data_IF_042563270531
#
_entry.id   IF_042563270531
#
_cell.length_a   1.000
_cell.length_b   1.000
_cell.length_c   1.000
_cell.angle_alpha   90.00
_cell.angle_beta   90.00
_cell.angle_gamma   90.00
#
_symmetry.space_group_name_H-M   'P 1'
#
loop_
_entity.id
_entity.type
_entity.pdbx_description
1 polymer ?
#
# COMPACT_ATOMS: atom_id res chain seq x y z
N UNK A 1 -2.76 5.13 6.27
CA UNK A 1 -2.32 3.67 6.12
C UNK A 1 -1.73 3.33 7.58
N UNK A 2 -0.28 3.73 7.74
CA UNK A 2 -0.02 3.33 9.26
C UNK A 2 -1.18 3.35 10.50
N UNK A 3 -1.41 4.09 10.89
CA UNK A 3 -2.43 3.85 12.08
C UNK A 3 -3.42 2.88 11.76
N UNK A 4 -4.19 2.63 10.88
CA UNK A 4 -5.06 1.56 10.09
C UNK A 4 -4.13 -0.11 10.00
N UNK A 5 -3.11 0.24 9.90
CA UNK A 5 -2.58 -1.10 9.82
C UNK A 5 -1.99 -1.35 11.37
N UNK A 6 -1.89 -0.59 12.15
CA UNK A 6 -1.67 -0.77 13.51
C UNK A 6 -3.14 -1.09 14.64
N UNK A 7 -4.34 -0.63 13.69
CA UNK A 7 -5.46 -1.10 14.54
C UNK A 7 -5.60 0.22 15.26
N UNK A 8 -5.20 1.28 15.00
CA UNK A 8 -5.49 2.44 15.36
C UNK A 8 -6.96 3.32 14.82
N UNK A 9 -7.99 3.61 15.50
CA UNK A 9 -8.77 4.49 14.79
C UNK A 9 -8.32 5.72 14.68
N UNK A 10 -8.43 6.11 13.09
CA UNK A 10 -8.07 6.89 12.71
C UNK A 10 -8.68 8.54 12.99
N UNK A 11 -10.16 8.25 13.97
CA UNK A 11 -10.95 9.63 14.38
C UNK A 11 -10.47 9.93 15.87
N UNK A 12 -9.92 8.91 16.57
CA UNK A 12 -9.07 8.75 17.83
C UNK A 12 -8.49 10.38 17.88
N UNK A 13 -8.47 11.27 19.14
CA UNK A 13 -7.56 12.74 19.63
C UNK A 13 -7.93 13.29 18.08
N UNK A 14 -7.69 12.81 17.02
CA UNK A 14 -7.95 13.91 16.05
C UNK A 14 -8.56 13.59 14.60
N UNK A 15 -8.97 13.43 13.91
CA UNK A 15 -9.65 13.17 12.77
C UNK A 15 -8.25 13.38 11.83
N UNK A 16 -7.54 12.23 11.22
CA UNK A 16 -6.75 11.97 10.42
C UNK A 16 -6.91 11.65 8.83
N UNK A 17 -8.34 11.59 8.95
CA UNK A 17 -8.62 11.48 7.62
C UNK A 17 -9.25 13.04 6.83
N UNK A 18 -9.64 14.10 7.55
CA UNK A 18 -9.79 15.13 7.44
C UNK A 18 -8.75 15.50 6.29
N UNK A 19 -7.44 15.68 6.28
CA UNK A 19 -6.36 16.89 5.66
C UNK A 19 -6.48 15.46 4.32
N UNK A 20 -7.48 14.35 3.91
CA UNK A 20 -6.74 13.56 2.85
C UNK A 20 -8.57 14.39 2.17
N UNK A 21 -9.61 14.46 2.88
CA UNK A 21 -10.84 15.21 2.75
C UNK A 21 -10.28 16.31 2.20
N UNK A 22 -10.17 17.59 3.05
CA UNK A 22 -9.57 18.58 3.02
C UNK A 22 -8.67 18.88 0.92
N UNK A 23 -7.70 18.13 0.50
CA UNK A 23 -7.39 17.92 -0.15
C UNK A 23 -8.32 17.72 -1.31
N UNK A 24 -9.18 17.03 -1.24
CA UNK A 24 -10.02 16.95 -2.38
C UNK A 24 -10.70 18.62 -2.94
N UNK A 25 -10.26 18.34 -4.21
CA UNK A 25 -10.38 19.97 -5.20
C UNK A 25 -12.11 19.77 -6.16
N UNK A 26 -12.32 18.65 -5.75
CA UNK A 26 -13.94 18.66 -6.77
C UNK A 26 -13.58 17.41 -7.75
N UNK A 27 -12.92 17.36 -8.08
CA UNK A 27 -12.19 16.29 -9.46
C UNK A 27 -11.37 15.78 -8.63
N UNK A 28 -10.18 15.27 -8.02
CA UNK A 28 -9.38 14.64 -7.31
C UNK A 28 -8.60 15.41 -6.16
N UNK A 29 -7.50 14.15 -6.10
CA UNK A 29 -7.21 14.85 -4.61
C UNK A 29 -5.67 14.91 -4.66
N UNK A 30 -5.07 16.23 -3.73
CA UNK A 30 -3.85 16.19 -3.86
C UNK A 30 -3.39 17.50 -5.45
N UNK A 31 -2.18 17.08 -5.49
CA UNK A 31 -1.58 17.35 -7.03
C UNK A 31 -2.04 16.98 -8.38
N UNK A 32 -2.24 17.77 -8.90
CA UNK A 32 -3.17 17.77 -10.09
C UNK A 32 -2.45 17.17 -11.39
N UNK A 33 -1.28 17.00 -11.06
CA UNK A 33 -0.12 16.46 -12.20
C UNK A 33 0.73 14.73 -11.74
N UNK A 34 -0.08 14.47 -10.70
CA UNK A 34 0.53 13.17 -10.06
C UNK A 34 -1.14 12.54 -9.72
N UNK A 35 -1.03 11.20 -10.65
CA UNK A 35 -1.93 10.11 -10.24
C UNK A 35 -2.00 9.49 -8.88
N UNK A 36 -1.00 9.41 -8.27
CA UNK A 36 -0.18 8.80 -7.15
C UNK A 36 -1.02 9.29 -6.19
N UNK A 37 -1.57 10.76 -6.08
CA UNK A 37 -2.18 11.14 -4.66
C UNK A 37 -3.46 10.82 -4.78
N UNK A 38 -4.10 10.47 -5.76
CA UNK A 38 -5.18 10.00 -5.87
C UNK A 38 -5.08 8.26 -5.18
N UNK A 39 -4.58 7.22 -6.03
CA UNK A 39 -4.08 6.36 -5.56
C UNK A 39 -4.40 5.88 -4.19
N UNK A 40 -2.92 6.73 -3.39
CA UNK A 40 -3.27 6.49 -2.10
C UNK A 40 -3.64 6.92 -0.98
N UNK A 41 -5.01 8.06 -1.66
CA UNK A 41 -5.73 8.90 -0.98
C UNK A 41 -6.61 7.63 -0.96
N UNK A 42 -7.29 6.77 -1.56
CA UNK A 42 -8.34 6.08 -1.61
C UNK A 42 -8.21 4.61 -0.49
N UNK A 43 -6.69 4.49 -0.55
CA UNK A 43 -6.46 3.15 0.81
C UNK A 43 -7.07 3.66 2.09
N UNK A 44 -6.31 4.88 2.72
CA UNK A 44 -7.17 5.35 3.75
C UNK A 44 -8.60 5.33 4.17
N UNK A 45 -9.10 6.08 2.87
CA UNK A 45 -10.57 6.36 2.64
C UNK A 45 -11.24 5.03 3.31
N UNK A 46 -11.57 4.47 2.54
CA UNK A 46 -11.74 3.05 1.95
C UNK A 46 -11.74 2.48 3.05
N UNK A 47 -11.03 2.49 3.61
CA UNK A 47 -10.59 1.82 5.55
C UNK A 47 -11.47 2.60 6.26
N UNK A 48 -12.06 4.05 6.29
CA UNK A 48 -12.30 5.14 6.88
C UNK A 48 -13.76 5.35 7.04
N UNK A 49 -14.36 4.43 6.22
CA UNK A 49 -16.28 4.03 6.37
C UNK A 49 -16.42 4.97 5.34
N UNK A 50 -15.38 5.62 4.38
CA UNK A 50 -16.09 6.62 2.73
C UNK A 50 -16.40 5.09 1.63
N UNK A 51 -16.81 4.71 1.11
CA UNK A 51 -17.31 3.96 -0.28
C UNK A 51 -18.00 4.39 -1.23
N UNK A 52 -18.36 3.50 -1.79
CA UNK A 52 -18.54 3.72 -3.75
C UNK A 52 -19.61 4.48 -3.54
N UNK A 53 -20.58 4.98 -2.65
CA UNK A 53 -21.47 6.12 -2.65
C UNK A 53 -21.38 7.00 -2.43
N UNK A 54 -20.25 7.59 -1.99
CA UNK A 54 -18.94 8.96 -1.81
C UNK A 54 -19.06 9.36 -3.03
N UNK A 55 -19.51 10.94 -3.17
CA UNK A 55 -18.76 11.65 -4.51
C UNK A 55 -17.52 11.52 -4.46
N UNK A 56 -16.74 11.86 -3.37
CA UNK A 56 -15.28 12.28 -3.76
C UNK A 56 -14.36 10.50 -3.89
N UNK A 57 -15.23 9.15 -3.09
CA UNK A 57 -14.38 8.07 -4.34
C UNK A 57 -14.76 8.05 -5.89
N UNK A 58 -16.10 7.94 -6.35
CA UNK A 58 -16.08 8.15 -7.44
C UNK A 58 -15.65 9.14 -8.49
N UNK A 59 -15.32 10.37 -8.03
CA UNK A 59 -14.73 11.50 -8.90
C UNK A 59 -13.33 10.94 -8.93
N UNK A 60 -12.63 10.67 -7.22
CA UNK A 60 -11.52 9.82 -7.41
C UNK A 60 -10.73 8.73 -8.23
N UNK A 61 -11.88 8.04 -8.40
CA UNK A 61 -11.81 6.66 -9.15
C UNK A 61 -11.61 7.27 -10.87
N UNK A 62 -12.78 8.02 -11.15
CA UNK A 62 -12.70 8.29 -12.32
C UNK A 62 -11.68 9.26 -12.69
N UNK A 63 -10.91 9.78 -11.77
CA UNK A 63 -9.35 10.57 -12.08
C UNK A 63 -8.39 9.63 -12.73
N UNK A 64 -8.43 8.75 -11.52
CA UNK A 64 -7.50 7.31 -11.69
C UNK A 64 -7.47 6.99 -12.92
N UNK A 65 -9.05 6.17 -13.35
CA UNK A 65 -9.03 5.70 -14.78
C UNK A 65 -8.84 7.01 -16.07
N UNK A 66 -9.29 8.40 -15.69
CA UNK A 66 -8.36 9.08 -17.03
C UNK A 66 -6.97 9.49 -17.17
N UNK A 67 -6.27 8.78 -16.31
CA UNK A 67 -5.22 9.23 -16.37
C UNK A 67 -4.15 7.18 -16.56
N UNK A 68 -5.14 6.45 -16.96
CA UNK A 68 -4.78 5.08 -17.41
C UNK A 68 -3.72 5.33 -18.78
N UNK A 69 -3.02 5.02 -18.90
CA UNK A 69 -2.23 5.14 -20.54
C UNK A 69 -2.75 3.76 -21.60
N UNK A 70 -2.80 4.49 -22.55
CA UNK A 70 -3.07 2.93 -23.77
C UNK A 70 -2.58 1.36 -23.62
N UNK A 71 -1.85 1.67 -22.48
CA UNK A 71 -0.74 0.18 -22.75
C UNK A 71 -1.16 -0.43 -21.10
N UNK A 72 -2.27 0.16 -20.58
CA UNK A 72 -3.51 -0.75 -19.40
C UNK A 72 -2.48 -0.41 -18.35
N UNK A 73 -1.46 0.63 -18.25
CA UNK A 73 -0.31 1.14 -17.06
C UNK A 73 -1.00 2.88 -16.47
N UNK A 74 -0.23 3.12 -15.35
CA UNK A 74 -0.17 4.64 -14.75
C UNK A 74 1.41 4.81 -15.14
N UNK A 75 1.35 5.78 -15.30
CA UNK A 75 3.13 6.18 -15.92
C UNK A 75 3.57 4.85 -16.58
N UNK A 76 3.57 4.37 -17.05
CA UNK A 76 4.39 3.46 -17.72
C UNK A 76 5.04 2.64 -16.67
N UNK A 77 4.84 2.90 -15.16
CA UNK A 77 4.78 1.96 -14.15
C UNK A 77 4.89 1.08 -13.29
N UNK A 78 5.38 -0.23 -13.27
CA UNK A 78 4.90 -1.28 -12.67
C UNK A 78 4.50 -1.21 -11.29
N UNK A 79 5.68 -0.01 -10.25
CA UNK A 79 5.21 0.21 -8.87
C UNK A 79 3.29 1.15 -8.82
N UNK A 80 3.46 2.07 -9.95
CA UNK A 80 2.11 2.77 -10.08
C UNK A 80 1.06 1.92 -10.39
N UNK A 81 1.31 0.94 -11.50
CA UNK A 81 0.07 0.42 -11.65
C UNK A 81 -0.42 -0.95 -10.91
N UNK A 82 0.90 -1.57 -10.10
CA UNK A 82 0.48 -2.28 -8.86
C UNK A 82 -0.55 -1.86 -8.14
N UNK A 83 -0.44 -0.63 -7.52
CA UNK A 83 -0.88 0.10 -6.18
C UNK A 83 -2.17 0.60 -6.59
N UNK A 84 -2.77 1.14 -8.18
CA UNK A 84 -3.60 1.29 -8.96
C UNK A 84 -4.48 -0.10 -8.66
N UNK A 85 -4.26 -1.02 -9.47
CA UNK A 85 -4.60 -2.52 -9.06
C UNK A 85 -5.25 -2.63 -7.56
N UNK A 86 -4.42 -2.48 -6.61
CA UNK A 86 -4.65 -2.69 -5.78
C UNK A 86 -5.73 -2.18 -4.43
N UNK A 87 -6.04 -0.78 -4.43
CA UNK A 87 -7.20 0.11 -4.77
C UNK A 87 -8.23 0.15 -5.40
N UNK A 88 -7.89 -0.52 -6.80
CA UNK A 88 -9.34 0.13 -7.84
C UNK A 88 -10.10 -1.78 -7.55
N UNK A 89 -9.41 -2.35 -7.21
CA UNK A 89 -9.93 -3.85 -6.67
C UNK A 89 -11.48 -3.68 -5.61
N UNK A 90 -10.80 -2.42 -4.64
CA UNK A 90 -12.00 -2.32 -3.53
C UNK A 90 -13.52 -1.85 -4.18
N UNK A 91 -13.09 -1.36 -5.15
CA UNK A 91 -14.22 -0.24 -6.11
C UNK A 91 -14.76 -0.84 -7.13
N UNK A 92 -14.73 -2.48 -7.64
CA UNK A 92 -14.55 -2.89 -8.73
C UNK A 92 -16.04 -2.68 -9.12
N UNK A 93 -16.97 -2.27 -8.73
CA UNK A 93 -18.77 -2.34 -8.77
C UNK A 93 -18.58 -0.97 -10.02
N UNK A 94 -18.08 0.07 -9.63
CA UNK A 94 -17.79 1.49 -9.97
C UNK A 94 -17.59 1.37 -11.81
N UNK A 95 -18.12 1.95 -12.84
CA UNK A 95 -18.26 1.91 -13.99
C UNK A 95 -16.50 1.64 -14.64
N UNK A 96 -16.30 0.95 -15.42
CA UNK A 96 -14.85 0.83 -16.40
C UNK A 96 -13.80 0.20 -15.40
N UNK A 97 -14.22 0.25 -14.04
CA UNK A 97 -12.82 -0.40 -12.88
C UNK A 97 -12.33 -1.60 -13.47
N UNK A 98 -13.33 -2.33 -14.08
CA UNK A 98 -12.98 -4.03 -13.94
C UNK A 98 -12.42 -4.22 -15.42
N UNK A 99 -12.40 -3.48 -15.94
CA UNK A 99 -11.86 -3.41 -17.95
C UNK A 99 -10.48 -2.18 -17.67
N UNK A 100 -10.38 -1.53 -16.56
CA UNK A 100 -9.31 -0.72 -15.96
C UNK A 100 -8.20 -1.92 -15.84
N UNK A 101 -8.31 -2.41 -14.68
CA UNK A 101 -7.54 -3.55 -14.11
C UNK A 101 -7.30 -4.78 -14.44
N UNK A 102 -8.18 -5.15 -15.75
CA UNK A 102 -7.61 -5.93 -16.58
C UNK A 102 -6.61 -6.10 -17.71
N UNK A 103 -6.76 -4.63 -18.41
CA UNK A 103 -5.79 -4.28 -19.13
C UNK A 103 -4.37 -4.02 -18.14
N UNK A 104 -4.29 -3.10 -16.74
CA UNK A 104 -3.36 -3.07 -16.14
C UNK A 104 -2.86 -4.41 -15.53
N UNK A 105 -3.91 -5.71 -15.33
CA UNK A 105 -2.86 -6.94 -15.10
C UNK A 105 -2.26 -7.66 -16.38
N UNK A 106 -2.50 -7.31 -17.62
CA UNK A 106 -1.93 -7.31 -18.87
C UNK A 106 -1.02 -6.48 -19.25
N UNK A 107 -0.41 -5.34 -18.87
CA UNK A 107 0.73 -4.75 -18.44
C UNK A 107 1.53 -5.35 -17.57
N UNK A 108 1.29 -5.73 -16.67
CA UNK A 108 2.30 -6.25 -15.61
C UNK A 108 2.76 -7.58 -15.81
N UNK A 109 1.94 -8.57 -16.82
CA UNK A 109 2.53 -9.50 -17.63
C UNK A 109 3.17 -9.04 -18.57
N UNK A 110 3.52 -8.15 -19.24
CA UNK A 110 4.25 -7.44 -20.64
C UNK A 110 5.52 -7.17 -19.39
N UNK A 111 5.58 -6.82 -18.52
CA UNK A 111 7.02 -6.38 -17.44
C UNK A 111 7.60 -7.24 -16.87
N UNK A 112 7.50 -8.81 -16.70
CA UNK A 112 7.89 -9.52 -15.75
C UNK A 112 9.00 -9.75 -16.76
N UNK A 113 9.81 -9.92 -16.34
CA UNK A 113 11.43 -11.19 -16.68
C UNK A 113 11.94 -11.81 -16.41
N UNK A 114 12.98 -12.45 -17.57
CA UNK A 114 13.83 -13.75 -17.34
C UNK A 114 13.79 -14.49 -16.18
N UNK A 115 14.05 -13.00 -15.05
CA UNK A 115 14.87 -13.81 -13.98
C UNK A 115 13.61 -13.43 -12.91
N UNK A 116 12.22 -13.71 -13.25
CA UNK A 116 10.89 -14.03 -12.70
C UNK A 116 10.51 -12.42 -11.77
N UNK A 117 11.20 -11.57 -11.96
CA UNK A 117 11.30 -10.44 -11.54
C UNK A 117 11.08 -9.05 -11.60
N UNK A 118 10.30 -8.31 -11.65
CA UNK A 118 9.79 -7.07 -12.21
C UNK A 118 11.06 -5.58 -12.44
N UNK A 119 11.68 -6.14 -12.74
CA UNK A 119 12.67 -4.90 -12.71
C UNK A 119 14.08 -4.52 -11.69
N UNK A 120 13.05 -4.58 -10.26
CA UNK A 120 14.16 -4.55 -9.06
C UNK A 120 13.08 -5.37 -7.73
N UNK A 121 13.72 -4.90 -6.79
CA UNK A 121 13.22 -5.32 -5.24
C UNK A 121 11.97 -4.36 -4.88
N UNK A 122 11.43 -3.61 -5.45
CA UNK A 122 10.25 -2.62 -4.79
C UNK A 122 9.43 -3.17 -6.34
N UNK A 123 9.41 -2.81 -6.82
CA UNK A 123 8.16 -3.24 -7.78
C UNK A 123 8.04 -4.60 -8.01
N UNK A 124 9.06 -5.41 -7.81
CA UNK A 124 8.79 -6.99 -7.74
C UNK A 124 7.94 -7.22 -6.36
N UNK A 125 8.02 -6.39 -5.43
CA UNK A 125 7.40 -6.79 -3.72
C UNK A 125 5.82 -5.79 -4.14
N UNK A 126 5.60 -4.79 -5.35
CA UNK A 126 4.22 -4.36 -5.48
C UNK A 126 3.81 -5.09 -6.18
N UNK A 127 4.33 -5.61 -7.08
CA UNK A 127 3.72 -6.48 -8.37
C UNK A 127 3.08 -8.05 -7.74
N UNK A 128 3.85 -8.64 -6.58
CA UNK A 128 3.55 -9.58 -5.71
C UNK A 128 2.38 -9.26 -5.29
N UNK A 129 2.08 -8.11 -4.27
CA UNK A 129 0.72 -7.54 -4.02
C UNK A 129 -0.33 -7.31 -4.56
N UNK A 130 0.17 -6.83 -5.91
CA UNK A 130 -1.29 -6.91 -6.65
C UNK A 130 -1.41 -8.04 -7.57
N UNK A 131 -0.60 -8.86 -7.27
CA UNK A 131 -1.16 -10.53 -8.44
C UNK A 131 -1.87 -11.35 -6.76
N UNK A 132 -1.40 -10.80 -6.01
CA UNK A 132 -2.82 -11.50 -4.74
C UNK A 132 -4.13 -11.09 -4.80
N UNK A 133 -4.35 -9.67 -5.49
CA UNK A 133 -5.37 -8.92 -4.86
C UNK A 133 -6.55 -9.74 -6.20
N UNK A 134 -5.72 -10.66 -7.37
CA UNK A 134 -6.38 -11.44 -8.31
C UNK A 134 -6.57 -12.50 -7.64
N UNK A 135 -6.77 -13.09 -6.16
CA UNK A 135 -6.46 -14.39 -5.33
C UNK A 135 -5.39 -15.39 -6.42
N UNK A 136 -4.16 -14.54 -6.64
CA UNK A 136 -3.35 -15.54 -7.98
C UNK A 136 -2.08 -15.54 -6.66
N UNK A 137 -1.15 -16.34 -7.06
CA UNK A 137 0.12 -16.88 -6.44
C UNK A 137 1.40 -16.35 -7.15
N UNK A 138 2.96 -16.17 -6.59
CA UNK A 138 3.54 -16.40 -7.75
C UNK A 138 3.82 -17.15 -8.47
N UNK A 139 3.41 -18.34 -8.55
CA UNK A 139 3.47 -19.67 -9.12
C UNK A 139 2.84 -19.55 -10.37
N UNK A 140 1.72 -18.66 -10.33
CA UNK A 140 0.75 -18.00 -11.57
C UNK A 140 1.38 -17.43 -12.43
N UNK A 141 2.37 -17.05 -12.17
CA UNK A 141 3.19 -15.57 -12.66
C UNK A 141 4.88 -16.49 -12.70
N UNK A 142 5.07 -16.59 -14.42
CA UNK A 142 6.02 -17.29 -14.91
C UNK A 142 6.67 -16.56 -15.47
N UNK A 143 7.69 -16.46 -15.94
CA UNK A 143 8.63 -16.01 -17.36
C UNK A 143 10.06 -16.88 -17.81
N UNK A 144 9.63 -17.69 -18.00
CA UNK A 144 10.37 -18.60 -18.56
C UNK A 144 10.38 -19.78 -17.26
N UNK A 145 11.33 -19.73 -15.98
CA UNK A 145 11.82 -20.63 -15.12
C UNK A 145 11.39 -20.25 -13.79
N UNK A 146 11.37 -19.01 -13.35
CA UNK A 146 11.50 -18.07 -12.19
C UNK A 146 10.25 -17.71 -12.06
N UNK A 147 9.56 -17.22 -10.88
CA UNK A 147 8.50 -16.71 -10.25
C UNK A 147 9.36 -15.56 -9.55
N UNK A 148 8.24 -14.20 -9.51
CA UNK A 148 8.82 -13.04 -8.56
C UNK A 148 9.22 -13.20 -7.12
N UNK A 149 8.73 -14.66 -6.55
CA UNK A 149 9.16 -14.95 -4.96
C UNK A 149 10.44 -15.36 -5.34
N UNK A 150 10.88 -16.58 -6.75
CA UNK A 150 12.12 -16.14 -6.60
C UNK A 150 13.30 -15.36 -6.54
N UNK A 151 12.73 -14.42 -7.59
CA UNK A 151 13.52 -13.22 -7.88
C UNK A 151 13.49 -12.63 -6.67
N UNK A 152 12.62 -12.01 -5.31
CA UNK A 152 13.29 -12.04 -4.34
C UNK A 152 13.76 -12.46 -3.14
N UNK A 153 14.11 -14.23 -3.10
CA UNK A 153 14.05 -14.85 -2.57
C UNK A 153 16.02 -14.49 -2.57
N UNK A 154 16.43 -14.31 -3.91
CA UNK A 154 17.79 -14.64 -4.66
C UNK A 154 18.07 -13.34 -4.44
N UNK A 155 17.47 -12.15 -4.01
CA UNK A 155 18.49 -10.95 -3.09
C UNK A 155 18.14 -11.02 -1.84
N UNK A 156 17.75 -11.96 -0.74
CA UNK A 156 17.59 -11.84 0.11
C UNK A 156 19.18 -12.65 1.32
N UNK A 157 19.89 -11.68 1.92
CA UNK A 157 21.10 -11.77 2.47
C UNK A 157 20.94 -12.65 3.84
N UNK A 158 22.12 -12.75 4.38
CA UNK A 158 21.78 -14.00 5.21
C UNK A 158 21.36 -12.82 6.78
N UNK A 159 21.35 -11.79 6.97
CA UNK A 159 20.57 -10.92 7.69
C UNK A 159 19.13 -11.15 7.84
N UNK A 160 18.38 -11.91 6.51
CA UNK A 160 17.50 -11.51 6.28
C UNK A 160 16.54 -10.67 5.54
N UNK A 161 17.81 -9.71 5.33
CA UNK A 161 16.87 -8.57 4.60
C UNK A 161 17.36 -8.58 3.25
N UNK A 162 16.62 -7.60 2.21
CA UNK A 162 16.66 -7.67 1.02
C UNK A 162 18.10 -6.92 0.83
N UNK A 163 18.27 -7.06 -0.73
CA UNK A 163 19.02 -5.84 -1.25
C UNK A 163 20.83 -6.24 -0.93
N UNK A 164 21.72 -6.03 -1.25
CA UNK A 164 23.09 -6.35 -0.84
C UNK A 164 23.48 -5.89 -0.06
N UNK A 165 24.25 -5.96 1.33
CA UNK A 165 25.09 -5.70 2.35
C UNK A 165 25.59 -4.21 1.96
N UNK A 166 26.01 -4.01 1.24
CA UNK A 166 26.81 -2.85 0.27
C UNK A 166 25.77 -1.68 -0.30
N UNK A 167 24.33 -2.06 -0.02
CA UNK A 167 23.15 -1.06 -0.59
C UNK A 167 23.48 0.11 1.13
N UNK A 168 22.57 1.30 1.12
CA UNK A 168 22.50 1.74 2.08
C UNK A 168 21.64 1.09 3.58
N UNK A 169 21.57 1.75 4.24
CA UNK A 169 20.73 0.87 5.12
C UNK A 169 19.22 1.45 5.27
N UNK A 170 19.21 2.63 4.52
CA UNK A 170 17.85 2.98 4.13
C UNK A 170 17.10 2.07 3.01
N UNK A 171 17.63 1.92 1.91
CA UNK A 171 17.23 0.97 0.87
C UNK A 171 16.86 -0.67 0.87
N UNK A 172 17.95 -0.73 2.17
CA UNK A 172 17.41 -2.15 2.85
C UNK A 172 16.00 -2.21 3.70
N UNK A 173 15.98 -1.23 4.20
CA UNK A 173 14.96 -1.46 5.33
C UNK A 173 13.81 -1.34 4.37
N UNK A 174 13.37 -0.07 3.78
CA UNK A 174 12.43 -0.34 2.51
C UNK A 174 12.28 -1.44 1.25
N UNK A 175 13.38 -1.88 0.86
CA UNK A 175 13.47 -3.25 -0.19
C UNK A 175 12.76 -4.53 1.00
N UNK A 176 13.04 -4.78 1.94
CA UNK A 176 12.35 -5.73 2.92
C UNK A 176 11.31 -5.22 3.73
N UNK A 177 10.61 -3.97 3.59
CA UNK A 177 9.47 -3.53 4.66
C UNK A 177 8.36 -4.06 3.15
N UNK A 178 8.37 -3.85 2.06
CA UNK A 178 7.43 -4.35 0.84
C UNK A 178 7.60 -5.63 0.62
N UNK A 179 9.10 -6.50 0.47
CA UNK A 179 8.97 -7.52 0.44
C UNK A 179 8.42 -8.61 1.05
N UNK A 180 8.27 -8.69 2.59
CA UNK A 180 7.79 -9.11 3.78
C UNK A 180 6.55 -9.62 3.21
N UNK A 181 4.94 -8.16 2.92
CA UNK A 181 3.82 -8.61 2.48
C UNK A 181 3.42 -9.52 1.61
N UNK A 182 4.47 -9.02 0.45
CA UNK A 182 4.79 -9.58 -1.22
C UNK A 182 4.36 -10.91 -0.98
N UNK A 183 5.63 -11.06 -0.61
CA UNK A 183 6.29 -12.67 -0.18
C UNK A 183 5.30 -13.24 0.98
N UNK A 184 4.16 -12.89 1.45
CA UNK A 184 2.87 -13.41 2.06
C UNK A 184 2.13 -13.68 1.62
N UNK A 185 1.77 -12.76 0.60
CA UNK A 185 0.33 -12.44 -0.54
C UNK A 185 -0.47 -11.94 0.10
N UNK A 186 0.15 -10.62 1.34
CA UNK A 186 -0.73 -9.46 1.88
C UNK A 186 -1.14 -8.70 1.28
N UNK A 187 -2.29 -8.09 0.65
CA UNK A 187 -2.59 -6.57 -0.41
C UNK A 187 -2.72 -6.07 1.34
N UNK A 188 -2.60 -4.28 0.74
CA UNK A 188 -2.52 -3.63 1.46
C UNK A 188 -3.88 -3.70 2.16
N UNK A 189 -5.55 -4.38 1.40
CA UNK A 189 -6.44 -4.36 2.30
C UNK A 189 -6.24 -5.26 3.47
N UNK A 190 -5.88 -6.04 2.99
CA UNK A 190 -5.67 -7.51 3.89
C UNK A 190 -4.84 -6.71 5.25
N UNK A 191 -3.88 -6.04 5.21
CA UNK A 191 -3.15 -5.17 5.96
C UNK A 191 -4.04 -3.95 7.00
N UNK A 192 -4.96 -3.41 6.19
CA UNK A 192 -5.51 -1.98 6.99
C UNK A 192 -6.91 -2.54 7.39
N UNK A 193 -6.64 -2.14 8.67
CA UNK A 193 -7.90 -2.54 9.66
C UNK A 193 -8.99 -0.94 9.22
N UNK A 194 -10.39 -1.66 9.31
CA UNK A 194 -11.53 -0.49 8.79
C UNK A 194 -11.99 -0.07 10.23
N UNK A 195 -12.11 1.47 9.65
CA UNK A 195 -13.22 2.07 11.01
C UNK A 195 -14.58 2.68 10.42
N UNK A 196 -15.33 2.96 11.04
CA UNK A 196 -16.77 3.29 10.79
C UNK A 196 -16.15 4.95 10.54
N UNK A 197 -16.60 5.63 9.42
CA UNK A 197 -16.97 6.95 9.76
C UNK A 197 -18.17 7.53 10.91
N UNK A 198 -17.24 8.91 11.68
CA UNK A 198 -18.02 9.22 12.67
C UNK A 198 -19.21 10.17 12.05
N UNK A 199 -20.34 9.86 12.46
CA UNK A 199 -21.37 10.26 12.32
C UNK A 199 -21.28 12.03 12.60
N UNK A 200 -21.95 12.41 11.79
CA UNK A 200 -22.19 14.11 11.88
C UNK A 200 -22.81 14.18 13.82
N UNK A 201 -22.05 15.13 14.71
CA UNK A 201 -22.78 15.76 15.48
C UNK A 201 -24.58 15.67 15.43
N UNK A 202 -25.52 15.50 15.96
CA UNK A 202 -27.25 15.57 15.48
C UNK A 202 -27.51 17.08 15.94
N UNK A 203 -27.92 18.00 14.75
CA UNK A 203 -27.93 18.28 14.93
C UNK A 203 -29.30 19.09 15.54
N UNK A 204 -29.05 19.46 17.18
CA UNK A 204 -30.26 19.59 17.91
C UNK A 204 -31.52 20.72 17.14
N UNK A 205 -32.20 19.67 17.02
CA UNK A 205 -33.48 20.36 16.08
C UNK A 205 -33.92 21.65 17.06
N UNK A 206 -33.46 22.83 16.29
CA UNK A 206 -34.31 23.65 16.41
C UNK A 206 -35.43 23.97 15.73
N UNK A 207 -36.63 23.96 16.06
CA UNK A 207 -38.15 23.81 14.91
C UNK A 207 -38.35 25.13 15.23
N UNK A 208 -37.94 25.40 13.56
CA UNK A 208 -37.94 26.95 12.89
C UNK A 208 -38.41 26.79 12.02
N UNK A 209 -39.87 27.32 11.45
CA UNK A 209 -40.48 27.58 10.53
C UNK A 209 -40.46 27.53 9.22
N UNK A 210 -40.80 26.84 8.70
CA UNK A 210 -41.26 27.20 7.15
C UNK A 210 -41.11 28.22 6.60
N UNK A 211 -40.84 28.59 5.52
CA UNK A 211 -40.95 29.82 4.79
C UNK A 211 -40.25 29.19 3.03
N UNK A 212 -41.39 29.47 2.24
CA UNK A 212 -41.14 28.74 0.83
C UNK A 212 -40.71 30.42 -0.15
N UNK A 213 -40.01 30.18 -0.80
CA UNK A 213 -39.59 30.78 -1.98
C UNK A 213 -37.78 30.49 -2.60
N UNK A 214 -37.86 30.69 -3.57
CA UNK A 214 -37.78 30.75 -4.96
C UNK A 214 -36.98 30.18 -6.27
N UNK A 215 -37.69 29.48 -6.91
CA UNK A 215 -36.93 29.09 -8.23
C UNK A 215 -36.39 30.12 -8.65
N UNK A 216 -34.89 30.20 -9.58
CA UNK A 216 -34.44 30.68 -10.49
C UNK A 216 -33.28 30.62 -10.54
N UNK A 217 -32.97 30.04 -11.72
CA UNK A 217 -31.29 30.46 -12.36
C UNK A 217 -30.90 28.86 -13.13
N UNK A 218 -30.95 28.81 -14.46
CA UNK A 218 -30.26 28.01 -15.25
C UNK A 218 -28.94 28.12 -15.72
N UNK A 219 -28.34 27.40 -15.58
CA UNK A 219 -26.75 27.21 -16.26
C UNK A 219 -26.54 27.90 -17.81
N UNK A 220 -25.22 28.59 -17.64
CA UNK A 220 -24.09 28.18 -18.92
C UNK A 220 -22.95 28.90 -18.46
N UNK A 221 -21.96 27.61 -18.31
CA UNK A 221 -21.06 28.10 -18.60
C UNK A 221 -20.00 27.55 -19.58
N UNK A 222 -19.53 28.54 -20.66
CA UNK A 222 -18.52 28.58 -21.90
C UNK A 222 -17.49 27.80 -21.58
N UNK A 223 -16.55 26.70 -22.30
CA UNK A 223 -15.58 26.36 -22.16
C UNK A 223 -15.02 27.00 -23.16
N UNK A 224 -13.46 27.54 -22.67
CA UNK A 224 -12.46 27.80 -23.51
C UNK A 224 -11.11 27.18 -23.26
N UNK A 225 -10.96 26.49 -24.23
CA UNK A 225 -10.08 25.64 -24.70
C UNK A 225 -8.95 26.72 -24.68
N UNK A 226 -7.64 26.31 -23.95
CA UNK A 226 -6.10 26.58 -24.28
C UNK A 226 -5.18 24.89 -24.39
N UNK A 227 -4.76 25.28 -25.38
CA UNK A 227 -3.85 24.36 -25.91
C UNK A 227 -2.18 24.36 -25.47
N UNK A 228 -1.81 23.76 -24.51
CA UNK A 228 0.20 24.16 -24.36
C UNK A 228 0.54 22.84 -24.44
N UNK A 229 1.52 22.60 -25.01
CA UNK A 229 2.17 21.39 -25.27
C UNK A 229 3.82 21.66 -24.70
N UNK A 230 4.20 20.94 -23.75
CA UNK A 230 5.66 20.19 -23.45
C UNK A 230 5.73 19.52 -22.19
N UNK A 231 6.10 18.33 -22.89
CA UNK A 231 6.05 17.02 -22.16
C UNK A 231 7.44 17.18 -20.87
N UNK A 232 7.66 17.07 -19.79
CA UNK A 232 8.84 16.61 -19.05
C UNK A 232 8.39 15.58 -18.00
N UNK A 233 8.89 14.17 -18.60
CA UNK A 233 8.07 13.21 -17.56
C UNK A 233 8.98 13.29 -16.32
N UNK A 234 8.27 13.48 -15.40
CA UNK A 234 8.84 13.33 -13.95
C UNK A 234 8.62 12.06 -13.73
N UNK A 235 9.18 11.08 -13.41
CA UNK A 235 8.67 9.74 -13.01
C UNK A 235 8.59 9.53 -11.70
N UNK A 236 7.26 10.02 -11.06
CA UNK A 236 7.08 9.66 -9.83
C UNK A 236 7.30 8.00 -9.28
N UNK A 237 8.33 8.29 -8.19
CA UNK A 237 8.73 6.78 -7.74
C UNK A 237 7.97 7.28 -6.09
N UNK A 238 7.44 6.30 -5.82
CA UNK A 238 7.07 6.19 -4.42
C UNK A 238 7.53 6.38 -3.05
N UNK A 239 8.81 6.32 -3.75
CA UNK A 239 10.23 6.58 -2.75
C UNK A 239 10.31 8.45 -2.61
N UNK A 240 10.18 8.72 -1.11
CA UNK A 240 10.27 10.05 -1.54
C UNK A 240 11.63 10.28 -1.32
N UNK A 241 12.12 11.27 -1.69
CA UNK A 241 13.44 11.95 -2.47
C UNK A 241 13.49 13.40 -1.18
N UNK A 242 13.70 13.08 0.20
CA UNK A 242 13.66 14.16 1.41
C UNK A 242 14.84 15.03 1.18
N UNK A 243 14.41 16.21 0.77
CA UNK A 243 15.39 17.72 0.86
C UNK A 243 15.30 17.65 2.71
N UNK A 244 16.69 17.78 3.35
CA UNK A 244 16.83 18.16 4.92
C UNK A 244 16.09 18.80 5.53
N UNK A 245 14.41 18.62 6.55
CA UNK A 245 14.06 19.69 7.12
C UNK A 245 14.56 19.45 8.23
N UNK A 246 14.97 21.11 8.45
CA UNK A 246 15.35 21.12 10.14
C UNK A 246 14.35 21.10 10.96
N UNK A 247 14.64 20.30 11.63
CA UNK A 247 13.27 20.35 13.06
C UNK A 247 13.94 20.90 14.03
N UNK A 248 13.49 22.00 14.84
CA UNK A 248 13.98 22.43 15.51
C UNK A 248 13.34 21.48 16.84
N UNK A 249 13.96 21.74 17.69
CA UNK A 249 14.19 20.96 18.84
C UNK A 249 14.25 21.52 20.00
N UNK A 250 12.72 21.74 20.80
CA UNK A 250 12.69 22.30 22.17
C UNK A 250 13.17 21.74 23.71
N UNK A 251 13.67 22.21 24.52
CA UNK A 251 14.63 21.35 25.54
C UNK A 251 13.89 20.22 26.26
N UNK A 252 14.97 19.40 26.32
CA UNK A 252 14.41 17.71 27.31
C UNK A 252 14.00 18.05 28.45
N UNK A 253 12.95 16.96 29.13
CA UNK A 253 12.55 16.89 29.92
C UNK A 253 13.26 15.82 30.78
N UNK A 254 13.58 15.62 31.79
CA UNK A 254 14.77 14.76 32.09
C UNK A 254 14.80 12.96 32.37
N UNK A 255 15.52 12.49 31.89
CA UNK A 255 15.65 10.83 32.34
C UNK A 255 14.91 10.31 33.98
N UNK A 256 14.19 9.37 34.06
CA UNK A 256 13.99 8.34 34.70
C UNK A 256 14.22 7.36 34.09
N UNK A 257 14.40 6.10 35.03
CA UNK A 257 15.69 5.49 35.04
C UNK A 257 14.97 3.76 35.28
N UNK A 258 14.74 3.04 34.43
CA UNK A 258 14.60 1.60 34.59
C UNK A 258 16.33 0.34 33.94
N UNK A 259 15.74 -0.76 34.13
CA UNK A 259 17.11 -1.47 35.42
C UNK A 259 17.96 -1.97 34.52
N UNK A 260 19.12 -2.19 34.82
CA UNK A 260 19.79 -2.97 34.03
C UNK A 260 19.84 -4.54 33.55
N UNK A 261 20.41 -5.00 32.48
CA UNK A 261 20.70 -6.32 32.17
C UNK A 261 20.66 -7.85 32.41
N UNK A 262 19.74 -8.03 31.49
CA UNK A 262 20.16 -9.65 31.16
C UNK A 262 20.73 -10.36 30.12
N UNK A 263 22.05 -11.11 31.19
CA UNK A 263 22.63 -12.17 30.28
C UNK A 263 22.35 -12.67 30.04
N UNK A 264 22.65 -13.66 29.12
CA UNK A 264 22.68 -15.17 28.78
C UNK A 264 23.99 -15.38 28.59
N UNK A 265 24.41 -16.38 29.40
CA UNK A 265 25.52 -17.44 29.32
C UNK A 265 25.20 -18.22 28.38
N UNK A 266 26.60 -18.59 27.31
CA UNK A 266 26.31 -20.05 26.70
C UNK A 266 26.78 -21.09 27.42
N UNK A 267 26.13 -21.76 27.43
CA UNK A 267 26.31 -23.69 27.74
C UNK A 267 26.71 -24.29 26.41
N UNK A 268 27.99 -24.96 26.83
CA UNK A 268 28.66 -25.95 25.76
C UNK A 268 27.07 -27.23 25.30
N UNK A 269 27.26 -26.98 23.92
CA UNK A 269 27.19 -28.15 23.57
C UNK A 269 28.13 -28.78 22.59
N UNK A 270 28.54 -29.81 23.09
CA UNK A 270 29.99 -31.07 21.76
C UNK A 270 29.36 -31.41 20.61
N UNK A 271 30.35 -31.46 19.99
CA UNK A 271 30.21 -32.16 18.36
C UNK A 271 30.23 -33.26 18.24
N UNK A 272 29.23 -33.78 17.44
CA UNK A 272 29.52 -35.33 17.19
C UNK A 272 29.40 -35.01 15.25
N UNK A 273 30.44 -36.29 15.17
CA UNK A 273 30.60 -35.94 13.63
C UNK A 273 29.70 -36.92 13.13
N UNK A 274 28.88 -36.57 11.96
CA UNK A 274 28.26 -36.94 10.62
C UNK A 274 27.49 -38.26 10.38
N UNK A 275 26.82 -38.60 9.22
CA UNK A 275 26.74 -39.24 8.07
C UNK A 275 26.79 -38.40 7.00
N UNK A 276 26.73 -39.43 5.95
CA UNK A 276 27.01 -38.69 4.38
C UNK A 276 25.49 -38.12 3.53
N UNK A 277 25.44 -37.29 2.96
CA UNK A 277 24.48 -36.75 2.40
C UNK A 277 23.53 -37.97 1.66
N UNK A 278 22.25 -36.98 1.63
CA UNK A 278 20.74 -37.46 0.78
C UNK A 278 20.02 -36.49 0.23
N UNK A 279 19.92 -36.18 -0.87
CA UNK A 279 19.28 -35.43 -1.59
C UNK A 279 17.93 -34.82 -1.27
N UNK A 280 18.26 -33.09 -2.10
CA UNK A 280 17.31 -31.87 -1.74
C UNK A 280 15.58 -32.16 -1.25
N UNK A 281 15.18 -31.97 -0.28
CA UNK A 281 13.84 -31.42 -0.16
C UNK A 281 14.20 -30.12 0.60
N UNK A 282 13.42 -29.03 0.25
CA UNK A 282 13.47 -27.85 1.09
C UNK A 282 11.81 -27.83 0.49
N UNK A 283 10.38 -27.42 1.18
CA UNK A 283 10.01 -26.19 1.86
C UNK A 283 9.71 -26.20 3.11
N UNK A 284 10.30 -26.13 3.86
CA UNK A 284 10.06 -25.82 5.22
C UNK A 284 10.24 -24.37 6.28
N UNK A 285 10.92 -23.60 5.46
CA UNK A 285 11.07 -22.06 6.27
C UNK A 285 9.59 -21.43 6.35
N UNK A 286 9.26 -21.11 5.11
CA UNK A 286 8.11 -20.36 5.14
C UNK A 286 7.23 -20.36 5.40
N UNK A 287 6.48 -22.13 5.58
CA UNK A 287 5.57 -22.96 6.18
C UNK A 287 5.73 -22.99 7.55
N UNK A 288 7.31 -22.79 8.01
CA UNK A 288 6.99 -22.68 9.36
C UNK A 288 7.16 -21.05 10.29
N UNK A 289 7.17 -19.79 8.92
CA UNK A 289 7.17 -19.04 9.62
C UNK A 289 5.88 -18.52 9.99
N UNK A 290 5.04 -19.05 8.76
CA UNK A 290 3.15 -18.95 8.51
C UNK A 290 2.94 -19.52 9.95
N UNK A 291 3.49 -20.84 10.19
CA UNK A 291 2.65 -21.15 11.59
C UNK A 291 3.17 -20.88 12.71
N UNK A 292 4.02 -20.33 12.89
CA UNK A 292 4.60 -19.31 13.72
C UNK A 292 3.70 -17.83 14.27
N UNK A 293 3.67 -17.52 13.26
CA UNK A 293 2.68 -16.20 13.19
C UNK A 293 1.62 -16.61 13.15
N UNK A 294 0.87 -17.54 12.84
CA UNK A 294 -0.58 -18.20 12.85
C UNK A 294 -0.88 -18.47 14.32
N UNK A 295 -0.31 -19.27 15.04
CA UNK A 295 0.01 -19.28 16.56
C UNK A 295 0.20 -18.02 17.09
N UNK A 296 0.92 -16.83 16.75
CA UNK A 296 1.31 -15.68 17.73
C UNK A 296 -0.15 -14.90 17.60
N UNK A 297 -1.26 -14.81 16.65
CA UNK A 297 -2.04 -13.70 16.60
C UNK A 297 -3.23 -14.84 17.36
N UNK A 298 -3.33 -15.90 17.47
CA UNK A 298 -4.24 -16.99 18.05
C UNK A 298 -4.02 -16.93 19.65
N UNK A 299 -2.99 -16.43 19.94
CA UNK A 299 -2.49 -16.59 21.34
C UNK A 299 -3.06 -15.35 22.13
N UNK A 300 -2.83 -14.22 21.16
CA UNK A 300 -3.89 -12.77 21.97
C UNK A 300 -5.09 -12.74 21.60
N UNK A 301 -5.94 -13.25 20.79
CA UNK A 301 -7.39 -13.54 20.65
C UNK A 301 -7.79 -14.57 21.70
N UNK A 302 -7.14 -15.06 22.27
CA UNK A 302 -8.07 -15.82 23.49
C UNK A 302 -7.60 -15.11 24.45
N UNK A 303 -6.68 -13.83 24.88
CA UNK A 303 -6.61 -13.41 26.28
C UNK A 303 -7.36 -11.74 25.93
N UNK A 304 -8.83 -12.02 25.12
CA UNK A 304 -9.38 -10.93 25.22
C UNK A 304 -11.15 -11.13 25.54
N UNK A 305 -11.25 -12.38 25.57
CA UNK A 305 -12.30 -13.05 26.37
C UNK A 305 -12.45 -13.66 27.64
#
# INVERSE_FOLDING_TARGET
MALLALGVNPYDGANYIQPIVDAFDGVQVGDASLDNDDIFALFPLLHAGYDTSDSLIQKTVASILSAQTETGSWDGSVDMTAAAIQVLVLVDSLPEVSSALARAKEYLHTQQNSDGGFGNSFSTSWALQAIATFDESADDWTSGSLTPQDYLAGLQQNDGGIEPVSSSTQTRVWATEYAIPASLGETWDAILQSFPRPKAPEASGGSGGSRAGEVLGAATSTVAVATSTSATVITATSTPTLAPVAISIAPAIAKSAMPEKFVVTPSLLTAIAAPPARPAEVPRFWNRVRDILSSFFSFFTNLLY
#
